data_IF_883554385252
#
_entry.id   IF_883554385252
#
_cell.length_a   1.000
_cell.length_b   1.000
_cell.length_c   1.000
_cell.angle_alpha   90.00
_cell.angle_beta   90.00
_cell.angle_gamma   90.00
#
_symmetry.space_group_name_H-M   'P 1'
#
loop_
_entity.id
_entity.type
_entity.pdbx_description
1 polymer ?
#
# COMPACT_ATOMS: atom_id res chain seq x y z
N UNK A 1 1.56 -24.91 -26.32
CA UNK A 1 1.02 -23.93 -27.28
C UNK A 1 0.24 -23.04 -26.23
N UNK A 2 0.95 -22.05 -25.90
CA UNK A 2 0.71 -20.61 -24.81
C UNK A 2 -0.96 -20.18 -25.07
N UNK A 3 -1.25 -19.89 -23.96
CA UNK A 3 -2.48 -20.27 -23.93
C UNK A 3 -3.14 -18.44 -23.94
N UNK A 4 -2.07 -17.69 -23.95
CA UNK A 4 -1.95 -16.40 -24.19
C UNK A 4 -1.77 -15.61 -25.45
N UNK A 5 -1.33 -16.10 -26.44
CA UNK A 5 -0.68 -16.19 -27.61
C UNK A 5 -0.65 -14.56 -28.49
N UNK A 6 -2.38 -14.85 -28.13
CA UNK A 6 -3.10 -14.07 -28.63
C UNK A 6 -2.95 -12.38 -27.80
N UNK A 7 -2.54 -12.20 -26.53
CA UNK A 7 -2.64 -11.30 -26.06
C UNK A 7 -1.14 -10.52 -26.12
N UNK A 8 -0.30 -11.96 -25.76
CA UNK A 8 0.88 -11.22 -25.90
C UNK A 8 1.71 -10.91 -26.97
N UNK A 9 1.48 -11.17 -28.20
CA UNK A 9 1.64 -10.60 -29.67
C UNK A 9 0.77 -9.25 -30.11
N UNK A 10 -0.40 -8.77 -29.74
CA UNK A 10 -1.27 -7.77 -29.58
C UNK A 10 -0.75 -6.79 -30.06
N UNK A 11 -1.00 -5.49 -30.40
CA UNK A 11 -0.30 -4.47 -30.03
C UNK A 11 -0.65 -3.12 -28.98
N UNK A 12 -0.23 -2.78 -28.06
CA UNK A 12 -1.18 -2.26 -26.93
C UNK A 12 -1.85 -1.45 -27.41
N UNK A 13 -1.93 -1.05 -28.39
CA UNK A 13 -2.83 0.51 -29.66
C UNK A 13 -3.79 -0.01 -29.21
N UNK A 14 -3.51 -1.53 -30.09
CA UNK A 14 -4.76 -2.21 -30.60
C UNK A 14 -5.69 -2.75 -29.69
N UNK A 15 -5.81 -3.07 -28.73
CA UNK A 15 -5.90 -3.39 -27.53
C UNK A 15 -6.46 -2.10 -27.10
N UNK A 16 -6.01 -1.48 -26.78
CA UNK A 16 -6.82 0.16 -26.39
C UNK A 16 -8.06 0.57 -27.01
N UNK A 17 -7.89 0.67 -28.54
CA UNK A 17 -9.07 0.96 -29.64
C UNK A 17 -10.08 -0.10 -29.18
N UNK A 18 -9.59 -0.99 -29.01
CA UNK A 18 -10.71 -2.00 -28.78
C UNK A 18 -11.54 -2.28 -27.60
N UNK A 19 -10.72 -1.47 -26.62
CA UNK A 19 -11.75 -1.28 -25.51
C UNK A 19 -11.97 0.00 -25.36
N UNK A 20 -11.96 1.22 -25.94
CA UNK A 20 -12.25 2.31 -26.50
C UNK A 20 -14.02 1.88 -27.75
N UNK A 21 -13.57 1.11 -28.58
CA UNK A 21 -15.20 0.73 -29.11
C UNK A 21 -16.29 -0.31 -27.83
N UNK A 22 -15.67 -0.88 -27.16
CA UNK A 22 -16.20 -1.86 -26.44
C UNK A 22 -17.33 -0.79 -25.12
N UNK A 23 -16.36 0.57 -25.03
CA UNK A 23 -17.10 1.46 -23.86
C UNK A 23 -18.26 2.61 -24.96
N UNK A 24 -18.05 2.54 -25.99
CA UNK A 24 -19.20 2.89 -27.27
C UNK A 24 -19.99 1.99 -27.28
N UNK A 25 -20.25 0.63 -27.97
CA UNK A 25 -20.68 0.08 -28.18
C UNK A 25 -20.31 -1.56 -27.26
N UNK A 26 -20.65 -2.26 -26.40
CA UNK A 26 -20.38 -3.38 -26.10
C UNK A 26 -20.96 -4.96 -27.02
N UNK A 27 -21.97 -4.45 -27.57
CA UNK A 27 -22.50 -5.46 -28.31
C UNK A 27 -21.94 -5.40 -30.10
N UNK A 28 -20.70 -4.77 -30.52
CA UNK A 28 -20.28 -4.27 -31.59
C UNK A 28 -18.57 -4.77 -31.29
N UNK A 29 -18.50 -5.79 -30.30
CA UNK A 29 -17.35 -6.17 -29.80
C UNK A 29 -17.41 -7.64 -29.47
N UNK A 30 -16.26 -8.74 -30.11
CA UNK A 30 -16.34 -9.88 -29.75
C UNK A 30 -16.76 -10.45 -28.77
N UNK A 31 -17.62 -11.49 -28.20
CA UNK A 31 -17.97 -12.06 -27.19
C UNK A 31 -17.15 -12.59 -25.97
N UNK A 32 -15.96 -12.65 -26.64
CA UNK A 32 -14.78 -13.28 -25.55
C UNK A 32 -13.97 -12.14 -24.80
N UNK A 33 -14.02 -11.24 -26.04
CA UNK A 33 -13.67 -9.74 -25.72
C UNK A 33 -13.96 -8.67 -24.69
N UNK A 34 -15.90 -8.85 -24.89
CA UNK A 34 -16.81 -8.12 -23.37
C UNK A 34 -16.17 -9.12 -22.23
N UNK A 35 -16.66 -10.41 -22.16
CA UNK A 35 -16.17 -11.12 -20.95
C UNK A 35 -15.12 -10.42 -20.62
N UNK A 36 -13.90 -10.45 -21.24
CA UNK A 36 -12.46 -10.38 -20.52
C UNK A 36 -13.00 -8.75 -20.18
N UNK A 37 -13.23 -7.84 -20.96
CA UNK A 37 -13.44 -6.51 -20.10
C UNK A 37 -14.51 -5.95 -19.37
N UNK A 38 -15.73 -6.86 -18.87
CA UNK A 38 -16.35 -6.89 -17.91
C UNK A 38 -16.05 -7.67 -16.85
N UNK A 39 -14.71 -8.37 -17.16
CA UNK A 39 -14.05 -8.64 -15.60
C UNK A 39 -13.34 -7.39 -15.34
N UNK A 40 -12.64 -6.95 -16.09
CA UNK A 40 -11.39 -5.78 -16.38
C UNK A 40 -12.14 -4.55 -15.74
N UNK A 41 -13.49 -4.09 -15.96
CA UNK A 41 -14.04 -3.05 -15.32
C UNK A 41 -14.52 -3.53 -13.71
N UNK A 42 -14.69 -5.07 -13.72
CA UNK A 42 -15.21 -5.12 -12.45
C UNK A 42 -14.28 -5.16 -11.37
N UNK A 43 -13.35 -5.48 -11.92
CA UNK A 43 -11.60 -5.61 -10.88
C UNK A 43 -10.96 -4.14 -10.68
N UNK A 44 -11.53 -3.17 -11.78
CA UNK A 44 -11.01 -1.88 -11.34
C UNK A 44 -11.76 -0.84 -10.22
N UNK A 45 -13.32 -1.11 -11.14
CA UNK A 45 -14.68 -0.94 -10.01
C UNK A 45 -14.12 -1.24 -8.21
N UNK A 46 -14.04 -2.67 -7.76
CA UNK A 46 -13.87 -3.26 -6.73
C UNK A 46 -12.36 -3.17 -6.39
N UNK A 47 -11.22 -2.91 -6.60
CA UNK A 47 -9.62 -2.92 -6.37
C UNK A 47 -9.16 -1.80 -6.95
N UNK A 48 -9.65 -0.80 -7.99
CA UNK A 48 -8.71 -0.04 -8.33
C UNK A 48 -7.99 0.35 -9.66
N UNK A 49 -7.74 1.09 -9.97
CA UNK A 49 -6.86 0.79 -11.14
C UNK A 49 -5.63 0.39 -10.74
N UNK A 50 -5.23 -0.83 -11.86
CA UNK A 50 -3.55 -1.72 -11.28
C UNK A 50 -2.46 -0.65 -11.93
N UNK A 51 -2.20 -0.05 -10.92
CA UNK A 51 -0.95 1.18 -10.31
C UNK A 51 -1.68 1.96 -9.53
N UNK A 52 -2.43 1.99 -9.02
CA UNK A 52 -2.87 2.51 -7.66
C UNK A 52 -1.93 1.74 -6.34
N UNK A 53 -0.68 1.96 -6.33
CA UNK A 53 -0.34 1.66 -4.96
C UNK A 53 -0.73 3.15 -4.12
N UNK A 54 -1.34 2.89 -3.21
CA UNK A 54 -1.61 3.89 -2.52
C UNK A 54 -0.38 4.55 -1.77
N UNK A 55 0.42 5.01 -2.22
CA UNK A 55 1.16 6.29 -2.03
C UNK A 55 1.27 6.86 -0.94
N UNK A 56 0.04 7.11 -0.23
CA UNK A 56 -0.62 7.90 0.98
C UNK A 56 -0.77 6.47 2.01
N UNK A 57 -1.18 5.45 2.06
CA UNK A 57 -1.02 3.90 3.11
C UNK A 57 0.49 4.52 3.52
N UNK A 58 1.38 4.02 2.69
CA UNK A 58 2.61 3.53 3.08
C UNK A 58 3.69 4.28 3.84
N UNK A 59 3.28 6.04 3.72
CA UNK A 59 4.04 7.02 4.45
C UNK A 59 3.90 6.75 5.93
N UNK A 60 2.76 6.25 6.30
CA UNK A 60 2.52 6.46 7.85
C UNK A 60 2.31 5.25 8.41
N UNK A 61 2.84 3.90 7.49
CA UNK A 61 3.14 2.80 7.82
C UNK A 61 4.54 2.82 8.12
N UNK A 62 5.23 3.74 6.92
CA UNK A 62 6.48 3.42 7.22
C UNK A 62 7.57 4.17 8.56
N UNK A 63 6.47 5.57 8.79
CA UNK A 63 6.55 6.11 10.45
C UNK A 63 6.35 5.38 11.18
N UNK A 64 5.26 4.49 11.29
CA UNK A 64 4.75 3.80 12.68
C UNK A 64 6.31 2.21 12.33
N UNK A 65 6.36 2.30 11.64
CA UNK A 65 7.87 0.85 10.93
C UNK A 65 9.14 1.92 12.09
N UNK A 66 9.13 2.80 11.38
CA UNK A 66 10.44 3.60 12.51
C UNK A 66 10.35 4.29 14.04
N UNK A 67 8.94 4.38 13.98
CA UNK A 67 8.79 4.66 15.65
C UNK A 67 9.18 3.13 16.28
N UNK A 68 8.86 2.02 16.18
CA UNK A 68 8.85 0.70 16.22
C UNK A 68 10.30 0.31 16.11
N UNK A 69 10.95 0.61 15.41
CA UNK A 69 12.69 0.33 15.07
C UNK A 69 13.33 1.46 15.80
N UNK A 70 12.93 2.53 16.30
CA UNK A 70 13.60 3.58 17.57
C UNK A 70 13.03 2.97 19.44
N UNK A 71 11.96 2.35 19.24
CA UNK A 71 11.68 1.86 20.53
C UNK A 71 12.54 0.75 20.79
N UNK A 72 12.40 -0.69 20.02
CA UNK A 72 13.42 -1.53 19.79
C UNK A 72 14.89 -1.42 20.24
N UNK A 73 15.17 -0.14 19.00
CA UNK A 73 16.73 0.00 19.42
C UNK A 73 17.52 1.47 20.49
N UNK A 74 16.24 2.09 20.81
CA UNK A 74 16.46 2.72 22.00
C UNK A 74 15.66 3.05 23.23
N UNK A 75 14.61 1.84 23.23
CA UNK A 75 13.65 2.57 24.32
C UNK A 75 14.35 1.72 25.62
N UNK A 76 15.33 1.43 26.06
CA UNK A 76 16.09 1.36 27.16
C UNK A 76 16.65 2.40 27.78
N UNK A 77 16.98 3.46 26.98
CA UNK A 77 17.67 4.86 27.79
C UNK A 77 16.26 6.03 27.96
N UNK A 78 15.07 5.72 27.68
CA UNK A 78 14.24 6.15 27.94
C UNK A 78 13.26 5.78 29.22
N UNK A 79 13.40 4.16 29.80
CA UNK A 79 12.58 2.97 30.44
C UNK A 79 12.96 3.88 32.13
N UNK A 80 12.23 3.69 32.99
CA UNK A 80 12.05 4.05 34.40
C UNK A 80 12.87 2.63 35.22
N UNK A 81 13.86 2.48 34.54
CA UNK A 81 14.63 0.63 35.34
C UNK A 81 15.01 0.84 36.93
N UNK A 82 15.64 2.44 37.13
CA UNK A 82 16.18 3.09 38.56
C UNK A 82 15.16 3.31 39.52
N UNK A 83 14.76 2.47 40.47
CA UNK A 83 13.98 3.19 41.39
C UNK A 83 14.49 4.37 42.71
N UNK A 84 15.69 4.53 42.93
CA UNK A 84 16.51 5.29 44.09
C UNK A 84 16.48 6.25 43.19
N UNK A 85 16.79 6.90 41.97
CA UNK A 85 17.09 8.13 41.51
C UNK A 85 16.91 8.24 40.21
N UNK A 86 16.74 9.20 39.47
CA UNK A 86 16.20 9.47 37.93
C UNK A 86 17.58 9.48 37.55
N UNK A 87 17.12 8.94 36.12
CA UNK A 87 18.24 8.46 35.36
C UNK A 87 18.52 9.38 33.94
N UNK A 88 19.76 9.67 34.54
CA UNK A 88 20.29 10.70 33.30
C UNK A 88 19.52 10.76 31.93
N UNK A 89 19.19 11.85 31.63
CA UNK A 89 18.61 12.16 30.30
C UNK A 89 19.73 11.88 29.21
N UNK A 90 19.41 11.17 28.31
CA UNK A 90 19.89 10.91 27.07
C UNK A 90 19.66 11.32 25.42
N UNK A 91 18.29 12.37 25.51
CA UNK A 91 17.90 13.16 24.67
C UNK A 91 17.32 12.28 23.63
N UNK A 92 16.76 10.89 23.81
CA UNK A 92 16.33 10.28 23.04
C UNK A 92 14.96 10.90 23.07
N UNK A 93 14.43 11.46 21.42
CA UNK A 93 13.12 11.53 21.16
C UNK A 93 12.13 10.42 20.68
N UNK A 94 11.52 9.80 21.12
CA UNK A 94 10.35 8.75 21.19
C UNK A 94 8.68 9.11 21.02
N UNK A 95 8.81 10.41 20.80
CA UNK A 95 7.41 10.81 20.69
C UNK A 95 7.27 10.54 19.23
N UNK A 96 5.80 10.26 19.09
CA UNK A 96 5.52 9.88 17.71
C UNK A 96 5.05 11.35 16.81
N UNK A 97 4.86 12.53 17.08
CA UNK A 97 5.23 13.28 16.41
C UNK A 97 6.52 13.81 15.43
N UNK A 98 7.62 12.69 16.42
CA UNK A 98 8.82 13.26 15.68
C UNK A 98 9.10 12.65 14.75
N UNK A 99 8.19 11.77 14.71
CA UNK A 99 8.23 10.61 13.37
C UNK A 99 7.01 11.29 12.23
N UNK A 100 6.78 12.59 12.46
CA UNK A 100 5.23 12.43 11.33
C UNK A 100 3.83 12.53 11.29
N UNK A 101 3.80 11.64 12.68
CA UNK A 101 2.76 11.17 13.43
C UNK A 101 1.80 11.97 13.91
N UNK A 102 0.58 12.33 13.72
CA UNK A 102 -0.29 13.19 15.20
C UNK A 102 -1.23 12.37 15.71
N UNK A 103 -1.57 12.85 16.64
CA UNK A 103 -2.72 12.63 17.61
C UNK A 103 -3.61 11.64 17.01
N UNK A 104 -4.00 12.40 15.97
CA UNK A 104 -5.66 11.63 14.67
C UNK A 104 -5.39 10.08 14.64
N UNK A 105 -3.66 10.04 14.52
CA UNK A 105 -3.29 8.70 14.03
C UNK A 105 -3.13 7.85 14.87
N UNK A 106 -3.59 7.78 16.61
CA UNK A 106 -3.44 6.80 17.46
C UNK A 106 -4.71 5.88 17.82
N UNK A 107 -6.23 6.40 16.67
CA UNK A 107 -7.09 5.40 16.99
C UNK A 107 -6.75 4.86 15.20
N UNK A 108 -5.93 5.24 14.66
CA UNK A 108 -5.80 4.26 13.01
C UNK A 108 -5.26 3.03 13.59
N UNK A 109 -5.63 1.74 13.15
CA UNK A 109 -4.47 0.20 12.23
C UNK A 109 -3.71 0.33 11.34
N UNK A 110 -2.71 0.22 11.39
CA UNK A 110 -1.56 0.18 10.36
C UNK A 110 -1.14 -1.60 10.50
N UNK A 111 -0.61 -2.08 9.16
CA UNK A 111 -0.32 -3.52 9.36
C UNK A 111 1.62 -3.39 8.69
N UNK A 112 1.64 -3.36 9.99
CA UNK A 112 3.42 -2.72 9.82
C UNK A 112 4.55 -4.60 10.01
N UNK A 113 3.60 -5.22 10.51
CA UNK A 113 4.21 -6.64 11.30
C UNK A 113 4.93 -7.64 10.21
N UNK A 114 4.70 -7.97 9.07
CA UNK A 114 5.59 -8.42 8.02
C UNK A 114 6.96 -7.59 7.45
N UNK A 115 6.74 -6.29 7.42
CA UNK A 115 7.66 -5.19 7.30
C UNK A 115 8.91 -5.54 8.14
N UNK A 116 8.46 -5.64 9.77
CA UNK A 116 9.46 -5.68 10.78
C UNK A 116 9.80 -7.08 11.49
N UNK A 117 9.12 -8.11 10.39
CA UNK A 117 9.71 -9.55 10.92
C UNK A 117 8.68 -10.04 11.89
N UNK A 118 7.91 -9.67 12.07
CA UNK A 118 6.72 -10.62 13.02
C UNK A 118 5.91 -11.20 12.76
#
# INVERSE_FOLDING_TARGET
>A
MDKYSYISNADVGYIDQLYQNYKQDPTGVDPTWQKFFEGYDFSTQRFGENGHTETGGNIKETQVRNLIFAYRSFGHLKATTNPIRERRDHGVNLAHSSFGLTDADLDTEFDVAAEIGM
#
